data_IF_769691505124
#
_entry.id   IF_769691505124
#
_cell.length_a   1.000
_cell.length_b   1.000
_cell.length_c   1.000
_cell.angle_alpha   90.00
_cell.angle_beta   90.00
_cell.angle_gamma   90.00
#
_symmetry.space_group_name_H-M   'P 1'
#
loop_
_entity.id
_entity.type
_entity.pdbx_description
1 polymer ?
#
# COMPACT_ATOMS: atom_id res chain seq x y z
N UNK A 1 32.75 -12.31 -31.28
CA UNK A 1 32.22 -12.75 -29.75
C UNK A 1 32.88 -12.53 -29.02
N UNK A 2 34.01 -11.49 -29.20
CA UNK A 2 34.30 -10.67 -27.60
C UNK A 2 32.86 -9.70 -27.30
N UNK A 3 32.77 -8.71 -28.62
CA UNK A 3 32.00 -7.57 -28.64
C UNK A 3 30.93 -7.53 -27.89
N UNK A 4 30.20 -8.27 -28.39
CA UNK A 4 28.56 -8.72 -27.95
C UNK A 4 28.29 -8.65 -26.25
N UNK A 5 29.41 -9.51 -25.64
CA UNK A 5 29.21 -10.08 -24.44
C UNK A 5 29.97 -8.57 -23.77
N UNK A 6 30.67 -7.99 -23.96
CA UNK A 6 30.88 -6.61 -23.45
C UNK A 6 29.54 -5.59 -23.70
N UNK A 7 28.69 -5.74 -24.19
CA UNK A 7 28.04 -4.63 -24.50
C UNK A 7 26.62 -4.78 -23.90
N UNK A 8 26.73 -6.19 -24.14
CA UNK A 8 25.37 -7.13 -23.34
C UNK A 8 25.53 -6.82 -21.44
N UNK A 9 26.65 -6.85 -20.96
CA UNK A 9 27.15 -6.58 -19.68
C UNK A 9 27.30 -4.73 -19.73
N UNK A 10 27.65 -3.97 -20.20
CA UNK A 10 27.74 -2.86 -20.29
C UNK A 10 26.34 -1.99 -20.25
N UNK A 11 25.88 -2.77 -21.15
CA UNK A 11 23.78 -2.29 -21.16
C UNK A 11 23.15 -2.90 -19.74
N UNK A 12 23.77 -4.33 -19.32
CA UNK A 12 23.05 -4.44 -18.17
C UNK A 12 23.72 -4.10 -16.83
N UNK A 13 24.13 -3.39 -16.48
CA UNK A 13 25.14 -2.05 -15.94
C UNK A 13 24.25 -0.94 -15.46
N UNK A 14 23.97 -0.32 -17.02
CA UNK A 14 23.52 0.95 -16.98
C UNK A 14 21.95 0.40 -16.34
N UNK A 15 21.06 -0.71 -16.85
CA UNK A 15 19.93 -0.91 -16.70
C UNK A 15 19.92 -1.26 -15.11
N UNK A 16 21.13 -1.76 -14.70
CA UNK A 16 20.91 -1.69 -13.00
C UNK A 16 21.18 -0.80 -12.40
N UNK A 17 22.14 0.36 -13.28
CA UNK A 17 21.70 1.94 -12.36
C UNK A 17 20.67 2.51 -12.64
N UNK A 18 19.73 2.66 -13.53
CA UNK A 18 18.73 3.59 -13.80
C UNK A 18 17.47 2.86 -13.31
N UNK A 19 17.40 1.21 -13.04
CA UNK A 19 16.26 0.52 -12.56
C UNK A 19 16.04 0.82 -11.02
N UNK A 20 17.80 0.65 -10.28
CA UNK A 20 18.01 1.02 -8.79
C UNK A 20 17.38 2.17 -8.70
N UNK A 21 17.72 3.20 -9.23
CA UNK A 21 17.17 4.90 -8.90
C UNK A 21 15.99 4.51 -8.71
N UNK A 22 15.01 4.25 -9.76
CA UNK A 22 13.83 4.38 -9.74
C UNK A 22 12.97 3.52 -9.02
N UNK A 23 13.12 2.08 -9.16
CA UNK A 23 12.75 1.57 -7.81
C UNK A 23 12.84 1.64 -6.68
N UNK A 24 10.74 1.62 -6.23
CA UNK A 24 10.26 2.04 -4.90
C UNK A 24 10.45 1.59 -3.69
N UNK A 25 10.41 1.59 -2.87
CA UNK A 25 10.48 0.67 -1.30
C UNK A 25 9.39 0.20 -0.90
N UNK A 26 8.53 0.76 -1.97
CA UNK A 26 7.13 0.17 -1.21
C UNK A 26 6.35 -1.34 -1.51
N UNK A 27 7.18 -1.48 -2.67
CA UNK A 27 7.10 -2.94 -2.92
C UNK A 27 7.60 -4.27 -1.95
N UNK A 28 8.71 -3.87 -1.16
CA UNK A 28 8.95 -4.67 -0.16
C UNK A 28 7.89 -4.67 0.76
N UNK A 29 7.06 -3.55 1.17
CA UNK A 29 5.86 -3.79 2.21
C UNK A 29 4.90 -4.62 1.48
N UNK A 30 4.57 -4.70 -0.15
CA UNK A 30 3.62 -6.21 -0.59
C UNK A 30 4.35 -7.01 0.13
N UNK A 31 5.38 -6.98 0.18
CA UNK A 31 6.49 -9.09 0.67
C UNK A 31 5.96 -8.90 1.96
N UNK A 32 6.02 -8.17 3.25
CA UNK A 32 6.16 -8.14 4.59
C UNK A 32 4.46 -8.03 4.88
N UNK A 33 3.30 -7.31 4.01
CA UNK A 33 2.09 -7.47 4.32
C UNK A 33 1.40 -7.86 3.32
N UNK A 34 1.01 -8.98 2.73
CA UNK A 34 0.63 -8.79 1.48
C UNK A 34 -0.90 -9.06 1.31
N UNK A 35 -1.76 -9.42 2.71
CA UNK A 35 -2.64 -9.51 2.73
C UNK A 35 -3.33 -8.05 2.26
N UNK A 36 -2.88 -6.89 2.44
CA UNK A 36 -3.24 -5.45 2.46
C UNK A 36 -3.26 -5.15 0.91
N UNK A 37 -2.20 -5.97 -0.14
CA UNK A 37 -2.56 -5.74 -1.77
C UNK A 37 -2.60 -7.06 -2.08
N UNK A 38 -2.94 -8.04 -2.05
CA UNK A 38 -3.70 -8.86 -2.88
C UNK A 38 -4.56 -9.64 -2.69
N UNK A 39 -5.87 -8.57 -1.90
CA UNK A 39 -7.06 -9.11 -1.79
C UNK A 39 -8.00 -8.55 -2.84
N UNK A 40 -7.96 -7.58 -3.76
CA UNK A 40 -8.54 -6.47 -5.08
C UNK A 40 -8.49 -7.48 -6.01
N UNK A 41 -9.46 -8.22 -6.26
CA UNK A 41 -9.70 -8.69 -7.78
C UNK A 41 -10.22 -8.25 -8.89
N UNK A 42 -10.34 -6.86 -9.35
CA UNK A 42 -10.70 -6.47 -10.14
C UNK A 42 -9.87 -6.59 -11.41
N UNK A 43 -10.45 -6.91 -12.91
CA UNK A 43 -9.35 -7.05 -13.83
C UNK A 43 -8.82 -5.52 -14.31
N UNK A 44 -8.71 -4.52 -14.15
CA UNK A 44 -8.21 -3.37 -13.92
C UNK A 44 -7.27 -3.61 -13.18
N UNK A 45 -7.41 -4.06 -12.35
CA UNK A 45 -6.28 -4.13 -11.31
C UNK A 45 -5.35 -5.19 -11.35
N UNK A 46 -6.21 -6.81 -11.73
CA UNK A 46 -5.62 -7.38 -12.49
C UNK A 46 -3.80 -7.35 -13.70
N UNK A 47 -4.80 -6.61 -14.43
CA UNK A 47 -3.83 -5.64 -15.77
C UNK A 47 -2.35 -5.03 -15.25
N UNK A 48 -2.83 -4.63 -14.19
CA UNK A 48 -1.72 -3.54 -13.28
C UNK A 48 -0.82 -4.07 -12.79
N UNK A 49 -1.17 -5.25 -11.95
CA UNK A 49 -0.33 -6.11 -11.75
C UNK A 49 0.75 -7.14 -12.69
N UNK A 50 0.06 -7.17 -13.84
CA UNK A 50 0.71 -8.14 -14.36
C UNK A 50 1.81 -7.51 -15.05
N UNK A 51 1.71 -6.01 -15.26
CA UNK A 51 2.64 -5.76 -16.45
C UNK A 51 3.45 -4.48 -15.54
N UNK A 52 2.96 -4.17 -14.56
CA UNK A 52 3.76 -3.19 -13.28
C UNK A 52 4.47 -3.56 -12.47
N UNK A 53 3.93 -4.61 -11.54
CA UNK A 53 4.43 -5.34 -10.63
C UNK A 53 5.25 -6.35 -10.01
N UNK A 54 5.98 -6.67 -11.18
CA UNK A 54 7.15 -7.71 -10.85
C UNK A 54 8.26 -7.21 -10.63
N UNK A 55 8.60 -7.77 -9.24
CA UNK A 55 10.15 -7.89 -8.64
C UNK A 55 11.34 -8.67 -9.44
N UNK A 56 11.24 -8.89 -10.62
CA UNK A 56 12.24 -9.64 -11.19
C UNK A 56 13.59 -8.60 -11.78
N UNK A 57 13.38 -7.60 -11.32
CA UNK A 57 14.03 -6.23 -12.06
C UNK A 57 15.61 -5.57 -10.62
N UNK A 58 15.92 -4.62 -10.84
CA UNK A 58 16.72 -3.70 -10.44
C UNK A 58 16.29 -3.51 -8.72
N UNK A 59 16.12 -4.42 -8.09
CA UNK A 59 15.79 -3.90 -6.85
C UNK A 59 16.76 -3.77 -5.57
N UNK A 60 17.94 -3.88 -6.45
CA UNK A 60 19.05 -4.53 -5.26
C UNK A 60 19.03 -2.72 -4.27
N UNK A 61 18.99 -1.32 -4.83
CA UNK A 61 19.35 0.07 -4.03
C UNK A 61 17.80 0.32 -3.13
N UNK A 62 16.63 0.03 -3.74
CA UNK A 62 15.49 -0.41 -2.78
C UNK A 62 15.58 -0.85 -1.66
N UNK A 63 15.95 -2.18 -2.03
CA UNK A 63 16.33 -3.95 -0.75
C UNK A 63 17.36 -3.36 0.32
N UNK A 64 18.43 -2.40 -0.41
CA UNK A 64 19.43 -2.04 0.73
C UNK A 64 18.89 -1.17 1.61
N UNK A 65 18.21 -0.27 1.08
CA UNK A 65 17.78 1.29 1.54
C UNK A 65 16.45 0.34 2.51
N UNK A 66 15.89 -0.57 2.19
CA UNK A 66 14.85 -1.06 3.19
C UNK A 66 15.70 -1.87 4.23
N UNK A 67 16.79 -2.72 4.02
CA UNK A 67 17.74 -3.26 5.28
C UNK A 67 18.23 -2.05 6.12
N UNK A 68 18.46 -1.26 5.61
CA UNK A 68 19.30 -0.43 6.49
C UNK A 68 18.35 0.78 7.58
N UNK A 69 16.74 0.78 7.01
CA UNK A 69 15.87 1.13 7.81
C UNK A 69 15.74 0.30 8.84
N UNK A 70 15.42 -1.21 8.83
CA UNK A 70 16.14 -2.10 9.47
C UNK A 70 16.60 -2.10 10.79
N UNK A 71 18.00 -1.99 9.94
CA UNK A 71 19.21 -1.67 10.88
C UNK A 71 19.17 -0.48 11.50
N UNK A 72 19.16 0.43 11.21
CA UNK A 72 18.87 2.11 12.40
C UNK A 72 17.46 1.30 13.61
N UNK A 73 16.80 0.92 12.96
CA UNK A 73 15.37 0.90 14.28
C UNK A 73 15.65 -0.50 14.88
N UNK A 74 17.31 -1.30 14.56
CA UNK A 74 17.56 -2.10 15.94
C UNK A 74 17.31 -3.39 15.97
N UNK A 75 16.42 -3.83 14.58
CA UNK A 75 15.80 -5.46 14.36
C UNK A 75 16.94 -6.25 14.24
N UNK A 76 18.18 -5.77 14.29
CA UNK A 76 18.87 -7.31 14.10
C UNK A 76 19.95 -7.39 15.54
N UNK A 77 19.67 -6.38 16.65
CA UNK A 77 20.34 -6.31 17.75
C UNK A 77 19.94 -7.63 18.91
N UNK A 78 18.62 -8.37 18.21
CA UNK A 78 18.11 -9.29 19.26
C UNK A 78 16.65 -10.04 19.08
N UNK A 79 16.33 -10.50 19.98
CA UNK A 79 14.97 -11.00 19.96
C UNK A 79 14.15 -9.68 20.88
N UNK A 80 12.98 -8.78 19.83
CA UNK A 80 12.11 -8.40 21.03
C UNK A 80 12.74 -6.67 20.88
N UNK A 81 14.18 -6.76 20.42
CA UNK A 81 14.50 -5.52 20.22
C UNK A 81 14.24 -4.76 18.86
N UNK A 82 14.55 -3.27 18.82
CA UNK A 82 14.28 -2.63 17.89
C UNK A 82 12.60 -1.99 17.61
N UNK A 83 12.21 -0.91 17.35
CA UNK A 83 10.93 -0.81 16.47
C UNK A 83 10.49 -1.07 15.24
N UNK A 84 9.43 -1.53 14.69
CA UNK A 84 8.91 -1.85 13.50
C UNK A 84 8.22 -0.88 12.79
N UNK A 85 7.49 0.34 13.53
CA UNK A 85 7.39 1.55 13.27
C UNK A 85 8.87 2.00 12.36
N UNK A 86 8.07 2.92 11.01
CA UNK A 86 8.98 3.31 10.29
C UNK A 86 9.77 2.65 9.25
N UNK A 87 9.45 1.37 9.47
CA UNK A 87 10.17 0.14 8.42
C UNK A 87 8.96 -0.19 7.95
N UNK A 88 9.51 -1.47 6.20
CA UNK A 88 8.61 -1.93 5.77
C UNK A 88 7.60 -2.75 6.45
N UNK A 89 7.54 -3.09 7.65
CA UNK A 89 7.28 -4.00 8.38
C UNK A 89 5.31 -3.61 9.01
N UNK A 90 6.08 -1.83 8.95
CA UNK A 90 4.71 -0.90 9.77
C UNK A 90 5.07 0.54 8.85
N UNK A 91 4.84 1.05 8.19
CA UNK A 91 5.17 1.95 7.83
C UNK A 91 4.24 3.46 8.50
N UNK A 92 5.74 4.36 8.69
CA UNK A 92 5.26 5.83 9.57
C UNK A 92 4.76 7.18 8.78
N UNK A 93 3.56 7.19 9.02
CA UNK A 93 3.19 8.52 8.14
C UNK A 93 3.40 9.87 8.98
N UNK A 94 4.36 9.99 9.76
CA UNK A 94 5.13 11.36 10.73
C UNK A 94 3.78 12.03 10.86
N UNK A 95 2.54 11.66 11.22
CA UNK A 95 1.38 12.75 11.27
C UNK A 95 1.17 12.34 12.95
N UNK A 96 0.83 13.92 13.02
CA UNK A 96 0.00 13.59 14.78
C UNK A 96 -1.90 13.90 14.38
N UNK A 97 -2.09 13.45 15.52
CA UNK A 97 -4.11 13.65 15.68
C UNK A 97 -3.96 14.64 17.24
N UNK A 98 -4.97 15.18 16.97
CA UNK A 98 -5.42 16.06 18.40
C UNK A 98 -6.97 15.28 18.85
N UNK A 99 -7.27 15.56 19.62
CA UNK A 99 -8.70 15.16 20.67
C UNK A 99 -9.34 16.61 20.94
N UNK A 100 -10.54 16.20 20.33
CA UNK A 100 -11.41 17.94 20.59
C UNK A 100 -11.34 17.79 22.04
N UNK A 101 -11.13 19.25 22.20
CA UNK A 101 -11.13 19.50 23.98
C UNK A 101 -10.35 19.19 24.61
N UNK A 102 -8.92 18.78 24.34
CA UNK A 102 -7.90 18.82 25.10
C UNK A 102 -6.78 18.84 23.84
N UNK A 103 -6.99 20.14 23.26
CA UNK A 103 -6.02 20.54 21.93
C UNK A 103 -5.05 20.88 22.33
N UNK A 104 -4.61 20.83 23.37
CA UNK A 104 -3.05 21.52 23.84
C UNK A 104 -2.26 20.30 23.96
N UNK A 105 -2.56 18.89 23.77
CA UNK A 105 -2.31 17.67 23.45
C UNK A 105 -2.21 17.25 21.98
N UNK A 106 -0.61 16.91 21.42
CA UNK A 106 -0.79 16.27 19.95
C UNK A 106 -0.31 15.26 20.03
N UNK A 107 -0.22 13.84 19.43
CA UNK A 107 -0.36 12.43 19.64
C UNK A 107 -0.03 12.08 18.21
N UNK A 108 0.91 11.14 18.25
CA UNK A 108 1.51 10.67 16.97
C UNK A 108 0.06 9.32 16.38
N UNK A 109 0.40 9.52 14.88
CA UNK A 109 -0.18 8.15 14.36
C UNK A 109 0.31 7.16 14.15
N UNK A 110 0.28 6.01 14.82
CA UNK A 110 1.65 5.06 14.29
C UNK A 110 0.99 4.03 13.54
N UNK A 111 -0.31 4.32 13.29
CA UNK A 111 -0.93 3.32 11.90
C UNK A 111 -1.89 4.39 10.70
N UNK A 112 -1.54 3.99 10.15
CA UNK A 112 -1.80 5.34 8.78
C UNK A 112 -3.26 4.53 8.12
N UNK A 113 -3.18 3.52 8.13
CA UNK A 113 -4.38 2.49 7.04
C UNK A 113 -6.24 3.91 6.90
N UNK A 114 -6.76 4.29 8.65
CA UNK A 114 -7.78 5.30 8.18
C UNK A 114 -7.28 6.41 7.96
N UNK A 115 -6.02 6.93 7.59
CA UNK A 115 -5.53 8.25 7.31
C UNK A 115 -5.18 8.09 5.99
N UNK A 116 -4.93 6.96 5.29
CA UNK A 116 -4.35 5.93 3.81
C UNK A 116 -6.01 6.09 3.08
N UNK A 117 -6.95 5.62 3.70
CA UNK A 117 -8.18 5.66 3.01
C UNK A 117 -8.78 7.35 2.91
N UNK A 118 -8.73 8.23 3.63
CA UNK A 118 -8.86 9.28 3.55
C UNK A 118 -8.44 10.33 2.81
N UNK A 119 -6.87 9.65 2.65
CA UNK A 119 -5.57 10.17 1.34
C UNK A 119 -6.53 9.82 0.20
N UNK A 120 -7.09 8.72 -0.33
CA UNK A 120 -6.91 7.87 -1.27
C UNK A 120 -8.85 8.74 -1.89
N UNK A 121 -9.47 9.01 -0.70
CA UNK A 121 -11.08 9.60 -0.76
C UNK A 121 -10.84 11.17 -1.90
N UNK A 122 -10.53 11.15 -2.75
CA UNK A 122 -10.40 12.01 -3.75
C UNK A 122 -12.03 12.07 -4.40
N UNK A 123 -12.31 14.03 -4.45
CA UNK A 123 -13.38 13.88 -4.96
C UNK A 123 -13.47 13.63 -6.11
N UNK A 124 -14.51 12.92 -6.90
CA UNK A 124 -14.62 12.92 -8.41
C UNK A 124 -14.07 14.14 -9.46
N UNK A 125 -13.25 14.19 -10.08
CA UNK A 125 -13.04 15.17 -10.96
C UNK A 125 -14.51 15.39 -12.00
N UNK A 126 -15.25 16.78 -11.68
CA UNK A 126 -16.29 16.97 -12.15
C UNK A 126 -16.74 16.95 -13.09
N UNK A 127 -16.94 16.05 -13.64
CA UNK A 127 -17.84 15.61 -15.23
C UNK A 127 -18.80 16.29 -15.91
N UNK A 128 -18.80 17.02 -16.57
CA UNK A 128 -19.87 17.84 -17.27
C UNK A 128 -20.75 17.09 -17.68
N UNK A 129 -22.10 17.00 -17.97
CA UNK A 129 -23.23 16.59 -18.24
C UNK A 129 -23.15 15.97 -19.89
N UNK A 130 -21.91 16.32 -20.49
CA UNK A 130 -21.94 15.98 -21.88
C UNK A 130 -20.48 14.90 -21.44
N UNK A 131 -20.22 13.67 -20.60
CA UNK A 131 -19.13 13.53 -20.44
C UNK A 131 -17.53 13.40 -20.83
N UNK A 132 -17.28 14.92 -20.83
CA UNK A 132 -15.82 15.02 -21.20
C UNK A 132 -15.46 15.61 -19.70
N UNK A 133 -14.08 15.38 -19.74
CA UNK A 133 -13.09 15.40 -18.77
C UNK A 133 -12.94 16.90 -19.05
N UNK A 134 -12.66 17.95 -18.09
CA UNK A 134 -12.80 19.09 -18.25
C UNK A 134 -11.28 19.33 -17.48
N UNK A 135 -10.50 19.23 -18.13
CA UNK A 135 -8.97 19.77 -18.14
C UNK A 135 -8.80 21.11 -18.35
N UNK A 136 -9.25 22.47 -18.57
CA UNK A 136 -8.86 23.58 -18.87
C UNK A 136 -9.91 24.56 -17.88
N UNK A 137 -9.68 25.41 -17.01
CA UNK A 137 -10.55 26.42 -16.15
C UNK A 137 -10.69 27.18 -17.04
N UNK A 138 -10.48 27.05 -18.38
CA UNK A 138 -10.89 28.72 -19.22
C UNK A 138 -12.22 28.42 -20.09
N UNK A 139 -12.99 27.23 -20.25
CA UNK A 139 -13.97 27.11 -20.50
C UNK A 139 -15.24 27.24 -19.90
N UNK A 140 -15.43 28.11 -19.03
CA UNK A 140 -16.34 28.54 -18.24
C UNK A 140 -17.58 29.49 -19.10
N UNK A 141 -18.62 29.44 -19.59
CA UNK A 141 -19.71 30.57 -19.42
C UNK A 141 -20.14 31.14 -18.38
N UNK A 142 -19.04 32.70 -18.29
CA UNK A 142 -19.07 33.73 -17.60
C UNK A 142 -20.00 33.27 -15.94
N UNK A 143 -19.50 32.91 -15.20
CA UNK A 143 -19.82 33.02 -13.66
C UNK A 143 -19.04 33.72 -13.04
N UNK A 144 -19.57 34.80 -12.68
CA UNK A 144 -18.62 36.09 -11.70
C UNK A 144 -17.38 35.56 -10.88
N UNK A 145 -17.09 34.16 -11.13
CA UNK A 145 -15.97 33.95 -9.81
C UNK A 145 -14.79 33.72 -10.46
N UNK A 146 -13.66 33.49 -9.99
CA UNK A 146 -12.70 33.13 -11.20
C UNK A 146 -12.13 31.78 -10.48
N UNK A 147 -11.39 31.47 -11.63
CA UNK A 147 -11.44 29.47 -11.53
C UNK A 147 -10.17 29.46 -10.86
N UNK A 148 -10.71 28.62 -9.48
CA UNK A 148 -10.14 28.18 -8.01
C UNK A 148 -8.75 27.31 -8.17
N UNK A 149 -7.64 27.91 -7.83
CA UNK A 149 -6.60 27.70 -8.39
C UNK A 149 -6.05 25.62 -7.10
N UNK A 150 -6.88 26.22 -6.11
CA UNK A 150 -6.91 25.51 -5.00
C UNK A 150 -7.91 25.30 -4.50
N UNK A 151 -8.04 23.71 -3.92
CA UNK A 151 -9.38 23.17 -3.50
C UNK A 151 -8.76 22.74 -2.00
N UNK A 152 -9.46 22.80 -0.90
CA UNK A 152 -9.46 22.26 0.71
C UNK A 152 -10.59 21.12 0.93
N UNK A 153 -10.42 20.08 0.50
CA UNK A 153 -10.86 18.94 1.33
C UNK A 153 -10.90 18.75 3.21
N UNK A 154 -12.33 18.52 2.97
CA UNK A 154 -12.62 18.82 4.80
C UNK A 154 -13.30 17.30 4.67
N UNK A 155 -12.83 16.31 5.52
CA UNK A 155 -13.25 14.64 5.39
C UNK A 155 -13.74 14.23 6.85
N UNK A 156 -14.90 14.06 6.79
CA UNK A 156 -15.52 13.56 8.24
C UNK A 156 -16.14 12.05 8.36
N UNK A 157 -14.73 11.89 9.00
CA UNK A 157 -15.05 9.81 9.13
C UNK A 157 -15.98 9.41 10.16
N UNK A 158 -16.83 8.71 10.69
CA UNK A 158 -17.73 8.44 11.50
C UNK A 158 -17.40 6.69 11.90
N UNK A 159 -16.97 6.58 12.86
CA UNK A 159 -16.89 5.00 13.56
C UNK A 159 -17.88 4.68 13.98
N UNK A 160 -18.76 3.45 13.68
CA UNK A 160 -19.39 2.76 14.51
C UNK A 160 -18.98 1.13 14.83
N UNK A 161 -19.43 0.87 16.09
CA UNK A 161 -19.06 -0.39 16.09
C UNK A 161 -20.03 -0.99 16.26
N UNK A 162 -19.83 -2.09 15.45
CA UNK A 162 -21.29 -3.21 15.62
C UNK A 162 -20.79 -4.45 15.74
N UNK A 163 -21.83 -5.07 16.49
CA UNK A 163 -21.79 -6.50 16.61
C UNK A 163 -22.07 -7.92 15.57
N UNK A 164 -21.62 -8.73 15.32
CA UNK A 164 -21.48 -9.77 14.27
C UNK A 164 -22.90 -10.30 13.88
N UNK A 165 -23.89 -9.78 15.03
CA UNK A 165 -25.80 -9.99 14.62
C UNK A 165 -26.57 -9.16 13.76
N UNK A 166 -26.17 -8.11 13.27
CA UNK A 166 -26.63 -6.89 12.75
C UNK A 166 -27.25 -7.13 11.28
N UNK A 167 -28.38 -7.75 11.08
CA UNK A 167 -28.87 -7.81 9.50
C UNK A 167 -28.93 -6.70 8.37
N UNK A 168 -28.75 -5.09 9.10
CA UNK A 168 -28.88 -4.33 8.20
C UNK A 168 -27.51 -3.95 7.52
N UNK A 169 -26.37 -4.62 7.82
CA UNK A 169 -25.00 -4.71 7.08
C UNK A 169 -24.77 -5.62 6.11
N UNK A 170 -25.69 -6.69 5.49
CA UNK A 170 -25.77 -6.79 3.76
C UNK A 170 -25.67 -6.17 2.99
N UNK A 171 -26.16 -5.56 2.72
CA UNK A 171 -26.06 -4.59 1.66
C UNK A 171 -24.60 -3.61 1.33
N UNK A 172 -23.80 -3.82 2.88
CA UNK A 172 -22.52 -2.88 2.80
C UNK A 172 -21.21 -3.74 2.51
N UNK A 173 -20.43 -3.07 1.87
CA UNK A 173 -18.69 -3.92 1.47
C UNK A 173 -18.51 -4.58 2.61
N UNK A 174 -18.18 -5.40 2.91
CA UNK A 174 -17.58 -6.12 3.88
C UNK A 174 -15.84 -6.19 3.67
N UNK A 175 -14.75 -5.74 4.13
CA UNK A 175 -13.38 -5.72 4.05
C UNK A 175 -12.56 -6.03 5.81
N UNK A 176 -12.85 -7.78 5.54
CA UNK A 176 -11.86 -8.20 6.29
C UNK A 176 -10.69 -8.69 5.99
N UNK A 177 -9.33 -8.39 6.94
CA UNK A 177 -7.90 -8.66 6.79
C UNK A 177 -7.81 -10.20 6.31
N UNK A 178 -8.07 -11.09 5.99
CA UNK A 178 -8.19 -12.72 6.19
C UNK A 178 -7.84 -12.55 4.43
N UNK A 179 -6.95 -13.98 4.69
CA UNK A 179 -6.27 -14.40 2.91
C UNK A 179 -7.15 -15.19 2.67
N UNK A 180 -7.58 -14.91 1.46
CA UNK A 180 -7.70 -15.63 0.50
C UNK A 180 -6.57 -16.53 0.29
N UNK A 181 -6.46 -18.04 0.02
CA UNK A 181 -5.27 -18.30 -0.34
C UNK A 181 -5.33 -18.12 -1.62
N UNK A 182 -5.99 -18.86 -2.23
CA UNK A 182 -6.82 -18.52 -3.94
C UNK A 182 -6.43 -17.30 -4.57
N UNK A 183 -7.04 -16.02 -4.11
CA UNK A 183 -6.99 -15.06 -4.89
C UNK A 183 -5.64 -14.37 -4.29
N UNK A 184 -4.88 -14.79 -3.39
CA UNK A 184 -3.40 -14.34 -3.06
C UNK A 184 -2.32 -14.74 -4.32
N UNK A 185 -2.49 -16.44 -4.23
CA UNK A 185 -2.01 -17.19 -5.14
C UNK A 185 -2.25 -16.27 -6.51
N UNK A 186 -3.16 -16.25 -6.99
CA UNK A 186 -3.53 -16.25 -8.62
C UNK A 186 -3.24 -14.44 -8.49
N UNK A 187 -2.98 -13.60 -7.61
CA UNK A 187 -2.41 -12.39 -7.83
C UNK A 187 -1.15 -12.26 -7.67
N UNK A 188 -0.07 -12.99 -7.20
CA UNK A 188 1.23 -13.61 -6.99
C UNK A 188 1.83 -13.65 -8.58
N UNK A 189 0.73 -14.58 -9.18
CA UNK A 189 1.39 -15.46 -10.70
C UNK A 189 0.63 -14.25 -11.32
N UNK A 190 0.00 -13.50 -11.37
CA UNK A 190 -0.19 -12.06 -12.25
C UNK A 190 0.65 -11.63 -12.38
N UNK A 191 0.99 -11.44 -11.36
CA UNK A 191 2.34 -10.25 -10.90
C UNK A 191 3.63 -10.39 -11.64
N UNK A 192 3.73 -11.81 -11.57
CA UNK A 192 5.05 -12.25 -12.21
C UNK A 192 4.92 -12.86 -13.61
N UNK A 193 3.79 -12.47 -14.35
CA UNK A 193 3.16 -13.40 -15.58
C UNK A 193 3.91 -13.25 -16.72
N UNK A 194 4.93 -12.06 -16.75
CA UNK A 194 5.90 -11.45 -17.60
C UNK A 194 7.48 -12.81 -17.59
N UNK A 195 8.18 -12.60 -16.18
CA UNK A 195 8.83 -13.62 -15.92
C UNK A 195 8.48 -15.05 -16.21
N UNK A 196 7.23 -15.31 -16.08
CA UNK A 196 6.34 -16.78 -16.22
C UNK A 196 6.55 -17.18 -17.95
N UNK A 197 6.69 -15.74 -18.51
CA UNK A 197 6.76 -15.88 -20.22
C UNK A 197 7.98 -15.88 -20.67
N UNK A 198 9.12 -15.48 -20.29
CA UNK A 198 10.36 -15.63 -20.74
C UNK A 198 10.50 -16.36 -19.69
N UNK A 199 10.54 -17.44 -18.95
CA UNK A 199 10.78 -19.01 -18.46
C UNK A 199 10.66 -19.84 -19.26
N UNK A 200 9.42 -19.43 -19.46
CA UNK A 200 8.85 -20.70 -20.40
C UNK A 200 9.11 -20.60 -21.56
N UNK A 201 9.71 -19.54 -22.22
CA UNK A 201 10.57 -19.36 -23.77
C UNK A 201 11.88 -19.90 -23.69
N UNK A 202 12.56 -18.96 -22.22
CA UNK A 202 13.84 -19.74 -22.34
C UNK A 202 14.16 -21.71 -22.16
N UNK A 203 12.86 -22.14 -21.04
CA UNK A 203 12.84 -23.37 -20.78
C UNK A 203 12.39 -23.58 -22.21
N UNK A 204 11.82 -23.88 -23.18
CA UNK A 204 10.41 -24.58 -23.97
C UNK A 204 11.80 -24.99 -25.46
N UNK A 205 12.01 -23.40 -25.48
CA UNK A 205 12.55 -22.74 -26.66
C UNK A 205 14.44 -23.59 -26.94
N UNK A 206 15.39 -22.94 -25.62
CA UNK A 206 16.57 -22.67 -25.74
C UNK A 206 17.03 -23.99 -24.49
N UNK A 207 16.25 -24.82 -24.09
CA UNK A 207 16.54 -25.70 -23.11
C UNK A 207 17.34 -25.63 -22.38
N UNK A 208 17.26 -24.46 -21.08
CA UNK A 208 18.28 -23.66 -20.33
C UNK A 208 17.19 -23.77 -19.27
N UNK A 209 16.79 -24.96 -18.40
CA UNK A 209 16.03 -25.31 -17.33
C UNK A 209 16.76 -24.10 -16.28
N UNK A 210 18.12 -23.95 -15.68
CA UNK A 210 18.72 -23.38 -14.32
C UNK A 210 18.23 -21.89 -14.56
N UNK A 211 18.50 -21.24 -15.54
CA UNK A 211 18.17 -19.88 -15.99
C UNK A 211 16.67 -19.90 -16.00
N UNK A 212 15.92 -20.28 -16.37
CA UNK A 212 14.17 -20.48 -16.55
C UNK A 212 13.77 -20.52 -14.64
N UNK A 213 14.54 -21.72 -14.04
CA UNK A 213 14.25 -21.42 -12.73
C UNK A 213 14.85 -20.12 -11.54
N UNK A 214 15.48 -19.63 -12.47
CA UNK A 214 16.76 -18.31 -11.76
C UNK A 214 15.43 -17.14 -12.09
N UNK A 215 15.06 -17.34 -13.39
CA UNK A 215 13.56 -15.96 -13.80
C UNK A 215 12.02 -16.27 -12.57
N UNK A 216 12.35 -17.56 -12.20
CA UNK A 216 11.07 -17.54 -11.61
C UNK A 216 11.15 -17.20 -9.33
N UNK A 217 12.62 -17.44 -9.47
CA UNK A 217 12.97 -16.55 -7.60
C UNK A 217 12.38 -15.83 -7.19
N UNK A 218 11.99 -14.37 -7.90
CA UNK A 218 11.13 -13.52 -7.56
C UNK A 218 9.49 -14.10 -6.83
N UNK A 219 8.81 -14.88 -7.74
CA UNK A 219 7.86 -15.31 -7.76
C UNK A 219 8.11 -16.68 -6.13
N UNK A 220 8.61 -17.26 -6.06
CA UNK A 220 9.22 -18.08 -5.30
C UNK A 220 9.56 -17.34 -3.96
N UNK A 221 9.85 -16.33 -3.62
CA UNK A 221 10.44 -15.08 -2.97
C UNK A 221 8.93 -14.89 -2.50
N UNK A 222 8.11 -14.22 -3.15
CA UNK A 222 6.81 -13.79 -2.94
C UNK A 222 5.61 -15.11 -2.03
N UNK A 223 5.73 -16.04 -2.64
CA UNK A 223 4.98 -17.80 -2.04
C UNK A 223 5.65 -17.59 -0.77
N UNK A 224 6.92 -17.68 -0.61
CA UNK A 224 7.33 -17.68 0.91
C UNK A 224 6.39 -16.77 2.01
N UNK A 225 6.58 -15.53 1.48
CA UNK A 225 6.13 -14.40 2.00
C UNK A 225 5.28 -14.90 2.67
N UNK A 226 4.12 -15.10 1.90
CA UNK A 226 2.79 -15.25 2.59
C UNK A 226 2.70 -16.48 3.50
N UNK A 227 3.80 -17.49 3.07
CA UNK A 227 3.64 -18.51 4.31
C UNK A 227 4.36 -18.16 5.45
N UNK A 228 5.22 -17.09 5.71
CA UNK A 228 5.71 -16.64 6.65
C UNK A 228 5.65 -15.33 6.91
N UNK A 229 4.36 -14.99 6.57
CA UNK A 229 3.97 -13.17 6.96
C UNK A 229 4.03 -13.54 8.45
N UNK A 230 3.78 -11.88 9.52
CA UNK A 230 3.92 -12.03 10.85
C UNK A 230 2.53 -11.50 10.89
N UNK A 231 1.99 -12.32 12.26
CA UNK A 231 0.72 -11.92 12.67
C UNK A 231 0.70 -10.29 13.27
N UNK A 232 -0.31 -9.89 13.18
CA UNK A 232 -0.35 -8.65 13.51
C UNK A 232 -1.70 -8.64 14.45
N UNK A 233 -2.01 -7.31 15.09
CA UNK A 233 -2.39 -6.85 15.95
C UNK A 233 -4.36 -6.60 15.05
N UNK A 234 -5.05 -7.12 15.38
CA UNK A 234 -6.32 -7.46 15.14
C UNK A 234 -7.52 -6.15 15.60
N UNK A 235 -8.95 -6.20 15.18
CA UNK A 235 -9.67 -4.98 16.17
C UNK A 235 -9.90 -5.91 17.36
N UNK A 236 -9.63 -4.72 18.50
CA UNK A 236 -10.23 -6.12 19.81
C UNK A 236 -11.45 -6.11 19.70
N UNK A 237 -11.88 -7.15 20.29
CA UNK A 237 -13.41 -7.69 20.69
C UNK A 237 -13.68 -6.68 21.70
N UNK A 238 -15.25 -6.09 21.49
CA UNK A 238 -15.73 -4.84 21.98
C UNK A 238 -17.01 -6.03 23.05
N UNK A 239 -16.01 -5.37 24.62
CA UNK A 239 -16.90 -5.67 25.71
C UNK A 239 -18.08 -5.06 25.78
N UNK A 240 -18.96 -5.88 25.31
CA UNK A 240 -20.46 -5.18 25.37
C UNK A 240 -20.86 -4.54 26.83
N UNK A 241 -20.90 -2.85 26.84
CA UNK A 241 -21.20 -2.21 28.21
C UNK A 241 -19.67 -1.33 29.05
N UNK A 242 -18.49 -1.64 27.80
CA UNK A 242 -17.33 -0.70 28.71
C UNK A 242 -17.13 0.22 27.42
N UNK A 243 -17.09 -0.14 26.13
CA UNK A 243 -16.98 1.37 25.06
C UNK A 243 -17.98 1.86 24.15
N UNK A 244 -19.17 1.88 24.79
CA UNK A 244 -20.13 2.25 24.33
C UNK A 244 -20.69 4.31 25.14
N UNK A 245 -19.69 4.30 25.62
CA UNK A 245 -19.89 5.81 26.98
C UNK A 245 -19.25 7.38 26.14
N UNK A 246 -18.27 6.95 25.47
CA UNK A 246 -17.23 8.22 24.70
C UNK A 246 -16.93 7.86 23.71
N UNK A 247 -18.22 8.96 22.56
CA UNK A 247 -17.63 9.03 21.53
C UNK A 247 -16.79 10.35 21.75
N UNK A 248 -15.32 10.53 20.73
CA UNK A 248 -14.68 11.33 21.10
C UNK A 248 -14.40 11.45 19.44
N UNK A 249 -13.89 13.27 19.27
CA UNK A 249 -13.37 13.06 17.51
C UNK A 249 -12.14 13.54 17.69
N UNK A 250 -11.79 13.40 16.55
CA UNK A 250 -9.91 13.59 16.18
C UNK A 250 -9.51 14.37 15.21
N UNK A 251 -8.94 15.56 15.31
CA UNK A 251 -8.49 16.30 14.22
C UNK A 251 -7.35 15.88 13.88
N UNK A 252 -7.01 15.91 12.00
CA UNK A 252 -5.71 15.75 11.73
C UNK A 252 -5.77 16.62 10.63
N UNK A 253 -4.16 17.15 10.35
CA UNK A 253 -4.08 18.68 9.46
C UNK A 253 -3.08 17.71 8.49
N UNK A 254 -3.18 17.22 7.12
CA UNK A 254 -2.43 16.78 6.40
C UNK A 254 -2.25 18.17 5.46
N UNK A 255 -0.93 18.54 5.33
CA UNK A 255 -1.04 19.66 4.35
C UNK A 255 -1.14 19.16 2.94
N UNK A 256 -1.07 18.40 2.42
CA UNK A 256 -1.25 17.63 0.99
C UNK A 256 -2.52 17.40 0.72
N UNK A 257 -3.61 16.52 1.63
CA UNK A 257 -4.19 15.97 1.35
C UNK A 257 -5.52 16.37 1.88
N UNK A 258 -5.67 17.63 3.07
CA UNK A 258 -6.75 18.49 3.48
C UNK A 258 -6.89 18.29 5.16
N UNK A 259 -7.97 18.58 5.79
CA UNK A 259 -8.25 18.38 7.47
C UNK A 259 -9.08 17.05 7.05
N UNK A 260 -8.85 16.33 8.24
CA UNK A 260 -9.30 14.95 8.50
C UNK A 260 -10.03 14.86 9.98
N UNK A 261 -11.44 14.89 9.80
CA UNK A 261 -11.94 14.71 11.13
C UNK A 261 -12.66 13.20 11.78
N UNK A 262 -11.77 12.47 11.92
CA UNK A 262 -12.26 11.52 12.78
C UNK A 262 -13.35 11.07 13.74
N UNK A 263 -14.86 10.56 14.00
CA UNK A 263 -15.55 10.39 15.33
C UNK A 263 -15.70 9.49 15.42
N UNK A 264 -15.92 8.51 16.62
CA UNK A 264 -16.30 7.43 17.07
C UNK A 264 -15.96 7.29 18.45
N UNK A 265 -16.02 5.53 18.74
CA UNK A 265 -15.49 5.47 20.06
C UNK A 265 -14.17 5.83 20.57
N UNK A 266 -13.55 6.33 21.44
CA UNK A 266 -12.65 6.61 21.86
C UNK A 266 -11.51 5.21 21.74
N UNK A 267 -11.88 4.13 22.06
CA UNK A 267 -11.44 3.12 22.31
C UNK A 267 -10.69 2.67 20.97
N UNK A 268 -12.28 2.50 19.75
CA UNK A 268 -11.94 2.16 18.40
C UNK A 268 -11.01 2.98 18.22
N UNK A 269 -11.06 4.25 17.86
CA UNK A 269 -10.31 5.45 17.00
C UNK A 269 -8.65 5.52 17.62
N UNK A 270 -8.54 5.22 18.75
CA UNK A 270 -7.22 5.38 19.22
C UNK A 270 -6.46 3.72 18.90
N UNK A 271 -7.05 2.86 19.06
CA UNK A 271 -7.19 1.27 18.90
C UNK A 271 -6.45 1.51 17.37
N UNK A 272 -7.26 2.11 15.99
CA UNK A 272 -6.63 1.84 14.73
C UNK A 272 -5.27 3.08 15.58
N UNK A 273 -5.53 4.57 15.26
CA UNK A 273 -3.74 4.88 15.53
C UNK A 273 -2.75 4.52 16.61
N UNK A 274 -2.55 3.94 17.21
CA UNK A 274 -1.90 2.81 18.06
C UNK A 274 -1.59 1.67 17.44
N UNK A 275 -1.82 0.96 17.81
CA UNK A 275 -2.22 -0.33 17.78
C UNK A 275 -2.40 -1.43 16.63
N UNK A 276 -3.51 -1.29 15.77
CA UNK A 276 -4.43 -2.32 14.71
C UNK A 276 -2.76 -2.24 13.41
N UNK A 277 -3.13 -3.48 13.30
CA UNK A 277 -2.48 -3.66 12.12
C UNK A 277 -0.53 -3.95 12.71
N UNK A 278 -0.31 -3.84 13.90
CA UNK A 278 1.22 -3.65 14.42
C UNK A 278 1.36 -5.20 14.64
N UNK A 279 2.30 -5.45 14.09
CA UNK A 279 3.42 -7.09 13.63
C UNK A 279 3.06 -7.13 15.86
N UNK A 280 3.07 -8.73 15.96
CA UNK A 280 2.93 -9.44 17.06
C UNK A 280 4.20 -10.11 17.01
N UNK A 281 4.98 -9.78 18.42
CA UNK A 281 6.43 -10.25 18.29
C UNK A 281 6.25 -11.24 20.06
N UNK A 282 5.28 -11.45 20.31
CA UNK A 282 5.64 -12.12 21.52
C UNK A 282 6.05 -13.88 21.52
N UNK A 283 5.67 -14.97 20.33
CA UNK A 283 6.46 -15.58 20.18
C UNK A 283 7.84 -15.94 19.22
N UNK A 284 8.62 -17.23 19.76
CA UNK A 284 9.99 -17.56 18.96
C UNK A 284 9.66 -17.59 17.41
N UNK A 285 8.47 -18.16 16.80
CA UNK A 285 7.78 -18.49 15.70
C UNK A 285 7.92 -17.22 14.95
N UNK A 286 7.50 -16.19 15.92
CA UNK A 286 7.47 -14.25 15.09
C UNK A 286 8.82 -14.05 14.77
N UNK A 287 9.93 -14.27 15.47
CA UNK A 287 11.22 -13.74 15.43
C UNK A 287 12.08 -15.02 13.92
N UNK A 288 10.91 -15.60 14.15
CA UNK A 288 11.63 -16.71 12.73
C UNK A 288 11.28 -15.99 11.56
N UNK A 289 9.91 -15.88 11.66
CA UNK A 289 9.35 -15.10 10.36
C UNK A 289 10.08 -13.78 10.10
N UNK A 290 9.95 -12.84 11.16
CA UNK A 290 11.01 -11.63 10.81
C UNK A 290 12.28 -11.73 10.48
N UNK A 291 12.74 -12.63 10.95
CA UNK A 291 14.67 -13.11 10.08
C UNK A 291 14.06 -13.58 8.62
N UNK A 292 13.15 -14.55 8.42
CA UNK A 292 13.17 -14.30 6.79
C UNK A 292 12.48 -13.28 6.29
N UNK A 293 11.59 -12.95 6.67
CA UNK A 293 10.95 -11.45 5.87
C UNK A 293 12.76 -10.67 5.37
N UNK A 294 13.61 -10.24 6.81
CA UNK A 294 14.76 -9.79 6.52
C UNK A 294 15.76 -10.31 5.30
N UNK A 295 15.63 -11.77 4.98
CA UNK A 295 16.47 -12.86 4.85
C UNK A 295 15.96 -12.52 3.45
N UNK A 296 14.39 -12.69 2.81
CA UNK A 296 13.66 -12.66 1.62
C UNK A 296 14.20 -10.99 0.69
N UNK A 297 14.59 -10.17 1.73
CA UNK A 297 14.54 -8.82 1.24
C UNK A 297 16.23 -8.45 1.13
N UNK A 298 17.46 -9.05 1.90
CA UNK A 298 18.68 -9.64 1.44
C UNK A 298 18.79 -10.58 -0.25
N UNK A 299 17.77 -11.37 -0.66
CA UNK A 299 17.76 -11.88 -1.47
C UNK A 299 17.63 -11.37 -2.79
N UNK A 300 16.58 -10.26 -2.66
CA UNK A 300 16.40 -9.54 -3.56
C UNK A 300 17.81 -8.00 -3.89
N UNK A 301 18.32 -8.08 -3.06
CA UNK A 301 19.70 -7.74 -2.92
C UNK A 301 20.25 -7.98 -4.29
N UNK A 302 21.04 -9.42 -3.97
CA UNK A 302 21.57 -10.14 -4.74
C UNK A 302 20.93 -10.61 -6.11
N UNK A 303 19.90 -10.85 -6.44
CA UNK A 303 19.09 -10.83 -7.36
C UNK A 303 19.76 -10.54 -8.80
N UNK A 304 19.65 -9.23 -8.77
CA UNK A 304 19.85 -8.93 -9.78
C UNK A 304 21.24 -8.67 -10.16
N UNK A 305 22.31 -8.74 -9.42
CA UNK A 305 24.10 -8.77 -9.98
C UNK A 305 24.16 -10.27 -10.06
N UNK A 306 23.59 -10.84 -9.45
CA UNK A 306 23.35 -12.96 -9.88
C UNK A 306 23.15 -13.08 -11.38
N UNK A 307 21.85 -12.30 -11.88
CA UNK A 307 21.76 -11.85 -12.97
C UNK A 307 22.62 -11.31 -13.84
N UNK A 308 22.76 -10.20 -13.79
CA UNK A 308 23.95 -9.84 -14.72
C UNK A 308 25.49 -10.70 -14.82
N UNK A 309 26.02 -11.40 -13.42
CA UNK A 309 26.52 -11.70 -13.52
C UNK A 309 26.26 -13.22 -14.52
N UNK A 310 25.61 -13.99 -14.11
CA UNK A 310 25.14 -15.28 -15.44
C UNK A 310 24.75 -14.96 -16.28
N UNK A 311 24.81 -13.49 -17.16
CA UNK A 311 25.52 -13.74 -18.39
C UNK A 311 26.54 -13.98 -19.12
N UNK A 312 27.51 -14.07 -18.19
CA UNK A 312 28.82 -15.25 -18.62
C UNK A 312 28.54 -16.10 -19.39
N UNK A 313 27.88 -17.62 -18.53
CA UNK A 313 27.47 -18.64 -18.79
C UNK A 313 26.26 -18.53 -19.59
N UNK A 314 25.44 -17.94 -20.23
CA UNK A 314 24.48 -17.84 -20.74
C UNK A 314 24.18 -17.42 -22.20
N UNK A 315 23.82 -18.06 -23.43
CA UNK A 315 24.03 -18.49 -24.72
C UNK A 315 23.29 -16.62 -24.93
N UNK A 316 23.72 -16.18 -26.32
CA UNK A 316 23.87 -14.70 -26.72
C UNK A 316 22.33 -14.34 -26.93
N UNK A 317 21.74 -15.71 -27.43
CA UNK A 317 20.35 -15.13 -27.81
C UNK A 317 19.22 -14.97 -25.99
N UNK A 318 19.67 -16.30 -25.10
CA UNK A 318 18.86 -15.82 -23.81
C UNK A 318 19.47 -14.30 -23.04
N UNK A 319 20.44 -14.06 -23.11
CA UNK A 319 21.17 -12.95 -23.10
C UNK A 319 20.61 -11.97 -23.83
N UNK A 320 19.68 -11.97 -24.72
CA UNK A 320 18.93 -10.46 -25.60
C UNK A 320 17.95 -10.61 -24.61
N UNK A 321 17.25 -11.61 -24.30
CA UNK A 321 15.91 -11.95 -23.76
C UNK A 321 16.00 -11.40 -22.62
N UNK A 322 16.79 -11.49 -21.66
CA UNK A 322 16.92 -11.08 -20.68
C UNK A 322 17.06 -9.79 -20.68
N UNK A 323 18.25 -8.86 -21.32
CA UNK A 323 18.64 -8.31 -21.15
C UNK A 323 16.92 -6.92 -22.07
N UNK A 324 16.27 -7.51 -22.64
CA UNK A 324 15.05 -7.09 -23.09
C UNK A 324 14.15 -6.59 -22.03
N UNK A 325 14.33 -8.09 -21.33
CA UNK A 325 13.16 -7.89 -20.06
C UNK A 325 13.39 -6.97 -18.99
N UNK A 326 14.72 -6.71 -18.40
CA UNK A 326 15.17 -6.00 -17.71
C UNK A 326 14.90 -4.51 -18.14
N UNK A 327 14.95 -4.24 -19.44
CA UNK A 327 14.63 -2.96 -20.18
C UNK A 327 13.19 -2.35 -19.90
N UNK A 328 12.24 -3.64 -20.21
CA UNK A 328 10.97 -3.39 -20.21
C UNK A 328 10.21 -3.35 -18.35
N UNK A 329 10.95 -4.10 -17.28
CA UNK A 329 10.62 -3.99 -16.36
C UNK A 329 11.46 -2.56 -15.83
N UNK A 330 12.64 -1.58 -16.37
CA UNK A 330 12.88 -0.69 -15.87
C UNK A 330 11.57 0.13 -16.33
N UNK A 331 11.21 0.59 -17.62
CA UNK A 331 10.16 1.36 -17.99
C UNK A 331 8.75 1.02 -17.31
N UNK A 332 8.31 -0.55 -16.60
CA UNK A 332 7.46 -0.72 -15.96
C UNK A 332 7.36 -0.02 -14.79
N UNK A 333 8.79 0.28 -14.09
CA UNK A 333 9.09 0.86 -12.87
C UNK A 333 8.98 2.49 -12.87
N UNK A 334 9.08 3.01 -14.17
CA UNK A 334 8.66 4.13 -14.09
C UNK A 334 7.46 4.93 -13.99
N UNK A 335 6.55 4.03 -15.26
CA UNK A 335 5.66 4.03 -15.61
C UNK A 335 4.25 3.81 -13.97
N UNK A 336 4.99 2.72 -13.01
CA UNK A 336 4.48 2.43 -12.34
C UNK A 336 4.43 3.64 -10.84
N UNK A 337 5.82 4.40 -11.09
CA UNK A 337 6.41 5.53 -10.00
C UNK A 337 5.21 6.24 -10.37
N UNK A 338 5.14 6.74 -11.94
CA UNK A 338 4.66 8.14 -12.43
C UNK A 338 3.07 7.77 -12.35
N UNK A 339 2.36 6.78 -12.23
CA UNK A 339 0.76 6.57 -12.18
C UNK A 339 0.63 6.12 -10.55
N UNK A 340 1.52 5.84 -9.42
CA UNK A 340 0.99 5.66 -8.55
C UNK A 340 0.70 3.80 -8.41
N UNK A 341 1.27 3.31 -9.46
CA UNK A 341 0.55 1.79 -9.55
C UNK A 341 0.73 0.88 -8.72
N UNK A 342 2.20 1.18 -7.72
CA UNK A 342 2.89 0.80 -6.84
C UNK A 342 2.09 0.33 -5.67
N UNK A 343 0.73 1.43 -5.43
CA UNK A 343 0.16 1.34 -4.79
C UNK A 343 -1.30 0.68 -4.91
N UNK A 344 -1.28 0.08 -6.06
CA UNK A 344 -2.80 -0.34 -6.87
C UNK A 344 -2.90 -1.84 -5.96
N UNK A 345 -4.03 -2.10 -5.62
CA UNK A 345 -4.29 -3.25 -4.81
C UNK A 345 -4.71 -3.31 -3.64
N UNK A 346 -4.02 -2.18 -3.06
CA UNK A 346 -4.25 -1.87 -1.60
C UNK A 346 -5.81 -2.06 -1.18
N UNK A 347 -6.16 -2.19 -0.10
CA UNK A 347 -7.39 -2.73 0.76
C UNK A 347 -7.70 -1.33 0.83
N UNK A 348 -6.89 -0.20 1.34
CA UNK A 348 -7.30 1.24 1.53
C UNK A 348 -7.66 1.90 0.51
N UNK A 349 -7.62 1.45 -0.79
CA UNK A 349 -7.57 2.41 -2.21
C UNK A 349 -9.15 1.95 -2.75
N UNK A 350 -9.80 0.27 -1.80
CA UNK A 350 -10.93 0.02 -2.41
C UNK A 350 -11.99 0.20 -1.12
N UNK A 351 -11.55 0.36 -0.51
CA UNK A 351 -12.38 1.08 1.21
C UNK A 351 -12.77 2.48 0.53
N UNK A 352 -12.00 3.05 0.39
CA UNK A 352 -11.78 4.72 -0.12
C UNK A 352 -13.08 5.00 -1.26
N UNK A 353 -13.08 3.95 -2.57
CA UNK A 353 -13.70 3.88 -3.46
C UNK A 353 -15.03 3.83 -3.12
N UNK A 354 -15.40 2.68 -1.90
CA UNK A 354 -16.89 2.42 -1.88
C UNK A 354 -17.06 3.62 -0.64
N UNK A 355 -16.50 4.16 0.33
CA UNK A 355 -16.53 5.06 1.11
C UNK A 355 -17.35 6.46 -0.08
N UNK A 356 -16.49 6.86 -1.20
CA UNK A 356 -16.87 7.85 -2.14
C UNK A 356 -17.70 7.32 -3.08
N UNK A 357 -18.42 6.37 -3.21
CA UNK A 357 -19.50 5.82 -4.27
C UNK A 357 -20.50 5.68 -3.10
N UNK A 358 -20.30 4.72 -1.79
CA UNK A 358 -21.77 4.50 -1.01
C UNK A 358 -21.96 5.27 0.19
N UNK A 359 -20.95 6.55 0.33
CA UNK A 359 -20.99 6.77 1.51
C UNK A 359 -20.64 6.13 3.21
N UNK A 360 -20.17 4.84 2.77
CA UNK A 360 -20.50 3.22 4.26
C UNK A 360 -19.69 2.31 3.59
N UNK A 361 -18.83 1.92 4.26
CA UNK A 361 -17.82 0.76 4.23
C UNK A 361 -18.11 -0.11 5.50
N UNK A 362 -17.63 -1.41 5.35
CA UNK A 362 -17.44 -2.42 7.06
C UNK A 362 -16.26 -3.03 6.62
N UNK A 363 -15.57 -2.52 8.03
CA UNK A 363 -13.67 -3.23 8.45
C UNK A 363 -14.12 -4.31 9.31
N UNK A 364 -13.82 -5.49 8.50
CA UNK A 364 -14.40 -6.86 9.89
C UNK A 364 -12.79 -6.93 9.99
N UNK A 365 -13.01 -7.66 11.54
CA UNK A 365 -11.83 -8.49 11.92
C UNK A 365 -11.80 -9.24 12.10
N UNK A 366 -10.93 -10.77 12.31
CA UNK A 366 -11.06 -11.75 12.62
C UNK A 366 -11.48 -12.61 13.73
N UNK A 367 -11.26 -11.36 14.83
CA UNK A 367 -11.93 -11.40 16.03
C UNK A 367 -13.65 -11.81 15.95
N UNK A 368 -14.15 -11.20 14.69
CA UNK A 368 -15.57 -11.15 14.78
C UNK A 368 -16.47 -9.77 14.74
N UNK A 369 -15.23 -8.77 15.33
CA UNK A 369 -15.54 -7.28 15.67
C UNK A 369 -15.85 -6.61 14.13
N UNK A 370 -16.62 -5.99 13.67
CA UNK A 370 -16.72 -5.41 12.59
C UNK A 370 -16.93 -3.53 12.98
N UNK A 371 -16.28 -2.86 12.05
CA UNK A 371 -16.44 -1.80 12.27
C UNK A 371 -17.10 -0.79 11.15
N UNK A 372 -18.27 -0.32 11.26
CA UNK A 372 -18.85 0.89 10.30
C UNK A 372 -18.37 2.03 10.01
N UNK A 373 -17.58 2.06 8.54
CA UNK A 373 -16.80 3.43 8.22
C UNK A 373 -18.06 4.13 7.73
N UNK A 374 -18.51 5.46 8.22
CA UNK A 374 -19.36 6.74 7.01
C UNK A 374 -18.23 7.57 6.57
N UNK A 375 -18.32 7.82 5.32
CA UNK A 375 -17.81 9.47 4.96
C UNK A 375 -19.01 10.36 4.48
N UNK A 376 -18.37 11.75 5.21
CA UNK A 376 -18.61 12.98 4.79
C UNK A 376 -17.79 13.52 4.24
N UNK A 377 -17.38 14.07 3.03
CA UNK A 377 -16.49 15.02 2.13
C UNK A 377 -16.91 15.93 1.87
N UNK A 378 -16.66 17.38 1.64
CA UNK A 378 -16.53 18.43 1.13
C UNK A 378 -15.61 18.99 0.92
N UNK A 379 -15.71 19.75 -0.32
CA UNK A 379 -14.70 20.22 -0.84
C UNK A 379 -14.84 21.86 -0.32
N UNK A 380 -13.77 22.88 -0.18
CA UNK A 380 -14.31 24.12 -0.10
C UNK A 380 -12.95 24.89 -0.88
N UNK A 381 -13.52 25.97 -0.92
CA UNK A 381 -12.64 27.29 -1.96
C UNK A 381 -11.48 27.69 -1.32
N UNK A 382 -11.73 28.09 -0.45
CA UNK A 382 -11.05 28.91 1.24
C UNK A 382 -10.62 28.07 2.06
N UNK A 383 -9.08 28.27 2.34
CA UNK A 383 -8.83 27.13 3.55
C UNK A 383 -9.81 27.85 4.84
N UNK A 384 -9.91 29.01 4.72
CA UNK A 384 -11.03 29.77 6.19
C UNK A 384 -11.99 29.26 6.42
N UNK A 385 -12.74 29.22 5.04
CA UNK A 385 -14.42 28.41 4.99
C UNK A 385 -14.03 26.59 5.60
N UNK A 386 -13.12 26.12 4.85
CA UNK A 386 -12.40 24.41 5.45
C UNK A 386 -12.47 24.58 7.10
N UNK A 387 -11.86 25.29 7.57
CA UNK A 387 -11.54 25.69 9.21
C UNK A 387 -12.87 26.20 9.79
N UNK A 388 -13.42 27.09 9.18
CA UNK A 388 -14.84 27.12 9.96
C UNK A 388 -16.16 26.26 9.97
N UNK A 389 -15.77 25.44 8.63
CA UNK A 389 -16.81 23.80 8.51
C UNK A 389 -16.09 22.98 9.58
N UNK A 390 -15.02 23.04 9.83
CA UNK A 390 -14.16 22.10 11.05
C UNK A 390 -14.55 22.55 12.14
N UNK A 391 -14.40 24.03 12.56
CA UNK A 391 -15.53 24.59 14.15
C UNK A 391 -16.81 24.28 14.28
N UNK A 392 -17.73 24.69 12.81
CA UNK A 392 -19.08 24.41 13.40
C UNK A 392 -18.98 22.52 13.48
N UNK A 393 -18.59 21.68 13.08
CA UNK A 393 -18.85 20.31 12.87
C UNK A 393 -18.60 20.03 14.42
N UNK A 394 -17.09 20.45 15.04
CA UNK A 394 -16.92 20.47 16.55
C UNK A 394 -18.16 21.14 16.80
N UNK A 395 -18.92 22.12 16.81
CA UNK A 395 -19.82 22.61 18.02
C UNK A 395 -21.34 22.30 18.10
N UNK A 396 -21.49 21.18 17.00
CA UNK A 396 -22.44 20.81 16.68
C UNK A 396 -22.55 19.02 17.30
N UNK A 397 -21.83 18.57 17.60
CA UNK A 397 -21.89 17.24 18.13
C UNK A 397 -21.18 17.02 19.93
N UNK A 398 -21.29 18.55 19.77
CA UNK A 398 -20.60 18.38 21.36
C UNK A 398 -21.75 19.96 22.62
N UNK A 399 -22.85 19.81 21.77
CA UNK A 399 -23.88 20.83 22.60
C UNK A 399 -24.90 19.90 22.70
#
# INVERSE_FOLDING_TARGET
>A
MANTNSISGALGSIIGYVGAEVAERVVFERLFWPDRFYKSFSPGYLLKTMFLSSMSGPLHKAALETLDKLRQNGLYRGKQQGHMLGTAFFDDLHLQYRVCGHEDKAFEVRNGMLIRILQNCRPPPSIDAKGTFRTDAESRPSIPYPPTRTSHPVHHLTLQTVGSEDKNLDQISHFAEEISHFRTFCAIVASEMTAIICAATICIVYRCFWFSVYLLFPMLLKLISVQTRMRREQLAEVEPGKDSARIAMFELVDRKHGLFLIEGPDSTVRQFFRHYGHPIRVSKLDRVKELIGIALVAAFVFHFPVGLLSMLWVQQEIQNIWIVYQVYLVIAYHVARLTGANDSGRIEIEIARQLMAGGKAILGSGSGTMVVLSLVSQVFEHQREALERVKEIKTSDFS
#
